data_IF_959951863702
#
_entry.id   IF_959951863702
#
_cell.length_a   1.000
_cell.length_b   1.000
_cell.length_c   1.000
_cell.angle_alpha   90.00
_cell.angle_beta   90.00
_cell.angle_gamma   90.00
#
_symmetry.space_group_name_H-M   'P 1'
#
loop_
_entity.id
_entity.type
_entity.pdbx_description
1 polymer ?
#
# COMPACT_ATOMS: atom_id res chain seq x y z
N UNK A 1 22.80 19.94 -11.71
CA UNK A 1 23.72 18.55 -11.31
C UNK A 1 23.79 17.83 -12.44
N UNK A 2 24.20 17.49 -13.83
CA UNK A 2 24.43 16.76 -14.82
C UNK A 2 23.72 15.22 -14.73
N UNK A 3 22.59 15.28 -15.29
CA UNK A 3 21.92 14.19 -14.84
C UNK A 3 22.23 13.48 -16.47
N UNK A 4 23.00 12.68 -16.37
CA UNK A 4 23.72 11.75 -17.82
C UNK A 4 22.26 10.51 -18.16
N UNK A 5 22.39 10.82 -19.39
CA UNK A 5 21.46 9.49 -20.28
C UNK A 5 21.91 8.20 -20.29
N UNK A 6 20.57 7.27 -21.02
CA UNK A 6 20.33 5.68 -21.02
C UNK A 6 20.89 5.27 -19.83
N UNK A 7 19.79 5.04 -19.32
CA UNK A 7 19.38 3.82 -18.40
C UNK A 7 18.00 3.10 -18.91
N UNK A 8 17.88 2.19 -19.36
CA UNK A 8 16.34 1.41 -19.58
C UNK A 8 15.76 1.66 -18.64
N UNK A 9 16.13 1.31 -16.99
CA UNK A 9 15.70 1.49 -15.90
C UNK A 9 15.01 2.82 -15.35
N UNK A 10 15.20 3.80 -16.09
CA UNK A 10 14.74 4.84 -15.60
C UNK A 10 13.67 5.24 -16.89
N UNK A 11 13.85 4.72 -18.20
CA UNK A 11 12.43 4.38 -18.95
C UNK A 11 11.06 4.53 -18.59
N UNK A 12 11.06 3.46 -17.60
CA UNK A 12 10.01 3.01 -17.99
C UNK A 12 9.45 4.04 -15.99
N UNK A 13 9.98 4.17 -15.36
CA UNK A 13 9.64 5.22 -14.30
C UNK A 13 10.21 6.88 -14.84
N UNK A 14 10.03 7.09 -15.93
CA UNK A 14 9.88 8.26 -16.69
C UNK A 14 8.41 8.59 -17.12
N UNK A 15 8.33 7.20 -18.09
CA UNK A 15 7.04 7.02 -18.37
C UNK A 15 5.78 7.14 -17.65
N UNK A 16 6.13 6.86 -16.26
CA UNK A 16 5.18 6.74 -15.59
C UNK A 16 4.95 7.82 -14.31
N UNK A 17 6.33 8.80 -14.52
CA UNK A 17 6.55 9.67 -13.65
C UNK A 17 5.72 10.81 -14.32
N UNK A 18 5.37 10.96 -15.84
CA UNK A 18 4.80 11.51 -16.56
C UNK A 18 2.91 11.81 -16.58
N UNK A 19 3.07 10.39 -16.47
CA UNK A 19 1.84 10.07 -16.54
C UNK A 19 0.79 10.64 -15.01
N UNK A 20 2.03 10.66 -13.67
CA UNK A 20 1.11 11.08 -12.72
C UNK A 20 1.40 12.37 -11.91
N UNK A 21 2.69 13.25 -12.77
CA UNK A 21 2.98 14.34 -12.60
C UNK A 21 2.02 15.80 -13.01
N UNK A 22 0.54 15.35 -13.06
CA UNK A 22 -0.16 16.43 -13.42
C UNK A 22 -1.60 15.92 -12.46
N UNK A 23 -1.71 14.63 -11.83
CA UNK A 23 -2.17 14.07 -11.12
C UNK A 23 -2.08 13.56 -9.28
N UNK A 24 -0.96 13.87 -8.93
CA UNK A 24 -0.25 14.04 -7.41
C UNK A 24 -1.08 14.66 -6.71
N UNK A 25 -1.99 14.40 -5.69
CA UNK A 25 -1.93 15.15 -4.75
C UNK A 25 -3.54 15.00 -4.49
N UNK A 26 -4.14 14.72 -5.44
CA UNK A 26 -5.95 14.33 -5.01
C UNK A 26 -6.03 12.89 -5.02
N UNK A 27 -7.29 12.40 -4.43
CA UNK A 27 -7.87 11.34 -4.30
C UNK A 27 -7.86 9.97 -5.37
N UNK A 28 -8.27 10.77 -6.90
CA UNK A 28 -7.63 10.12 -7.95
C UNK A 28 -6.14 9.81 -8.49
N UNK A 29 -5.23 10.17 -7.89
CA UNK A 29 -3.97 10.28 -8.14
C UNK A 29 -3.47 9.05 -7.28
N UNK A 30 -4.10 8.57 -6.43
CA UNK A 30 -3.44 7.74 -5.45
C UNK A 30 -4.43 6.82 -5.66
N UNK A 31 -5.80 6.61 -6.32
CA UNK A 31 -6.13 5.33 -6.51
C UNK A 31 -5.23 5.23 -7.87
N UNK A 32 -5.21 5.89 -8.95
CA UNK A 32 -5.18 5.30 -10.26
C UNK A 32 -3.39 4.77 -9.66
N UNK A 33 -2.53 5.19 -8.64
CA UNK A 33 -1.27 4.51 -8.71
C UNK A 33 -1.66 3.07 -7.70
N UNK A 34 -2.57 2.65 -6.78
CA UNK A 34 -3.33 1.75 -6.48
C UNK A 34 -3.01 0.53 -7.35
N UNK A 35 -4.43 1.05 -8.21
CA UNK A 35 -5.04 0.17 -9.64
C UNK A 35 -3.67 -0.11 -10.26
N UNK A 36 -2.63 0.75 -10.96
CA UNK A 36 -1.73 0.65 -11.82
C UNK A 36 -0.63 -0.79 -10.83
N UNK A 37 -0.63 -0.25 -9.62
CA UNK A 37 0.22 -1.43 -8.81
C UNK A 37 -0.21 -2.58 -9.04
N UNK A 38 -1.96 -2.95 -8.60
CA UNK A 38 -1.89 -4.01 -8.90
C UNK A 38 -2.29 -4.70 -10.21
N UNK A 39 -2.27 -4.44 -11.12
CA UNK A 39 -2.55 -4.84 -12.40
C UNK A 39 -0.92 -5.04 -12.89
N UNK A 40 0.04 -4.11 -12.12
CA UNK A 40 1.42 -4.83 -12.43
C UNK A 40 1.35 -6.24 -11.82
N UNK A 41 0.96 -6.36 -10.79
CA UNK A 41 0.99 -7.80 -9.76
C UNK A 41 0.52 -8.97 -10.72
N UNK A 42 -0.98 -8.54 -11.14
CA UNK A 42 -1.84 -9.23 -12.04
C UNK A 42 -1.25 -9.74 -13.17
N UNK A 43 -0.07 -9.07 -13.87
CA UNK A 43 0.79 -9.20 -14.74
C UNK A 43 2.13 -10.38 -13.98
N UNK A 44 1.93 -10.49 -13.04
CA UNK A 44 3.57 -10.56 -12.21
C UNK A 44 4.15 -10.59 -12.03
N UNK A 45 4.10 -8.71 -12.77
CA UNK A 45 4.97 -7.68 -12.59
C UNK A 45 5.33 -7.16 -10.98
N UNK A 46 6.31 -7.24 -10.47
CA UNK A 46 6.42 -6.32 -9.08
C UNK A 46 6.03 -4.81 -9.31
N UNK A 47 4.85 -4.32 -9.02
CA UNK A 47 4.08 -3.05 -9.21
C UNK A 47 4.76 -1.57 -8.46
N UNK A 48 4.91 -2.51 -6.84
CA UNK A 48 5.56 -1.86 -5.53
C UNK A 48 6.85 -1.34 -5.89
N UNK A 49 7.66 -2.02 -6.69
CA UNK A 49 8.96 -2.43 -6.96
C UNK A 49 9.45 -1.50 -8.41
N UNK A 50 8.28 -1.66 -9.02
CA UNK A 50 8.45 -0.94 -10.47
C UNK A 50 7.47 0.78 -10.66
N UNK A 51 6.80 0.58 -9.32
CA UNK A 51 6.55 2.67 -9.15
C UNK A 51 7.23 2.79 -8.18
N UNK A 52 7.89 2.54 -7.64
CA UNK A 52 8.74 2.76 -6.35
C UNK A 52 9.11 4.26 -6.68
N UNK A 53 9.88 4.75 -7.91
CA UNK A 53 10.39 6.42 -8.31
C UNK A 53 9.42 6.82 -7.67
N UNK A 54 7.89 6.18 -8.54
CA UNK A 54 6.87 7.35 -8.51
C UNK A 54 5.82 7.68 -7.29
N UNK A 55 6.11 6.71 -6.30
CA UNK A 55 5.53 6.55 -4.94
C UNK A 55 6.60 7.40 -4.22
N UNK A 56 7.37 7.48 -4.60
CA UNK A 56 8.35 7.92 -3.25
C UNK A 56 7.99 9.83 -4.06
N UNK A 57 8.31 9.82 -5.35
CA UNK A 57 8.09 11.56 -5.93
C UNK A 57 6.63 12.02 -5.34
N UNK A 58 5.70 10.81 -5.81
CA UNK A 58 4.87 11.52 -5.48
C UNK A 58 4.28 12.05 -3.88
N UNK A 59 4.25 10.90 -3.20
CA UNK A 59 4.18 11.34 -1.70
C UNK A 59 4.86 10.85 -0.79
N UNK A 60 6.01 10.91 -0.48
CA UNK A 60 7.19 10.72 0.24
C UNK A 60 6.99 12.23 0.76
N UNK A 61 7.15 13.34 0.56
CA UNK A 61 7.41 14.52 1.07
C UNK A 61 5.61 14.83 1.78
N UNK A 62 4.94 14.66 1.31
CA UNK A 62 3.58 14.70 2.65
C UNK A 62 3.72 13.97 3.77
N UNK A 63 4.57 13.50 4.22
CA UNK A 63 4.90 12.84 5.70
C UNK A 63 5.72 14.27 6.23
N UNK A 64 6.23 15.11 5.30
CA UNK A 64 7.45 16.07 5.96
C UNK A 64 6.28 16.99 6.16
N UNK A 65 5.68 17.37 5.21
CA UNK A 65 4.94 18.72 5.36
C UNK A 65 4.11 18.22 6.59
N UNK A 66 3.23 17.15 6.65
CA UNK A 66 2.62 17.10 8.60
C UNK A 66 3.74 16.93 9.19
N UNK A 67 4.72 16.14 9.12
CA UNK A 67 6.09 16.51 10.49
C UNK A 67 6.10 18.21 10.61
N UNK A 68 6.07 18.90 9.81
CA UNK A 68 6.67 20.61 10.30
C UNK A 68 5.46 21.10 10.53
N UNK A 69 4.00 20.70 10.17
CA UNK A 69 2.81 20.95 10.98
C UNK A 69 2.46 21.12 12.59
N UNK A 70 3.03 20.09 12.63
CA UNK A 70 2.67 19.36 14.16
C UNK A 70 3.25 19.75 15.16
N UNK A 71 4.96 20.06 14.51
CA UNK A 71 5.56 20.72 15.04
C UNK A 71 5.64 22.04 15.55
N UNK A 72 4.64 23.23 14.61
CA UNK A 72 4.37 24.51 14.96
C UNK A 72 3.06 24.57 15.21
N UNK A 73 2.90 23.20 16.28
CA UNK A 73 1.11 23.45 16.56
C UNK A 73 -0.16 23.42 15.62
N UNK A 74 0.04 23.09 14.32
CA UNK A 74 -0.82 22.87 13.55
C UNK A 74 -1.29 21.65 13.31
N UNK A 75 -2.66 21.61 12.90
CA UNK A 75 -3.52 19.97 12.37
C UNK A 75 -2.39 19.83 11.30
N UNK A 76 -2.42 18.46 10.73
CA UNK A 76 -1.50 18.22 9.92
C UNK A 76 -2.77 17.91 8.52
N UNK A 77 -2.35 18.52 6.80
CA UNK A 77 -3.09 18.53 6.11
C UNK A 77 -3.08 17.33 4.84
N UNK A 78 -1.57 16.75 4.48
CA UNK A 78 -1.56 15.21 4.37
C UNK A 78 -2.38 14.29 4.23
N UNK A 79 -3.33 13.79 3.72
CA UNK A 79 -3.28 12.52 3.90
C UNK A 79 -3.17 11.25 3.13
N UNK A 80 -2.55 11.50 2.42
CA UNK A 80 -2.13 10.85 0.97
C UNK A 80 -0.40 10.54 0.82
N UNK A 81 0.10 9.68 1.68
CA UNK A 81 1.69 9.69 1.60
C UNK A 81 2.25 8.37 1.54
N UNK A 82 3.40 8.45 1.08
CA UNK A 82 4.37 6.96 1.14
C UNK A 82 3.65 6.14 2.13
N UNK A 83 3.60 6.40 3.55
CA UNK A 83 3.67 5.66 4.77
C UNK A 83 2.39 5.27 4.79
N UNK A 84 1.73 6.39 4.22
CA UNK A 84 -0.37 5.77 4.52
C UNK A 84 -0.60 4.78 3.47
N UNK A 85 0.51 4.66 2.19
CA UNK A 85 0.00 3.53 1.34
C UNK A 85 0.57 2.26 2.32
N UNK A 86 1.95 2.45 2.30
CA UNK A 86 2.45 1.17 3.85
C UNK A 86 1.81 0.61 4.77
N UNK A 87 1.04 1.58 5.24
CA UNK A 87 0.07 1.31 6.72
C UNK A 87 -1.08 1.08 6.46
N UNK A 88 -1.92 2.04 5.34
CA UNK A 88 -3.02 1.14 5.42
C UNK A 88 -4.15 0.71 4.41
N UNK A 89 -2.63 0.48 2.91
CA UNK A 89 -3.51 0.36 1.86
C UNK A 89 -2.48 -1.16 1.79
N UNK A 90 -1.78 -1.38 1.88
CA UNK A 90 -0.62 -2.53 1.50
C UNK A 90 -0.10 -3.67 2.37
N UNK A 91 -1.34 -3.36 3.19
CA UNK A 91 -1.41 -4.42 4.45
C UNK A 91 -1.47 -5.98 4.09
N UNK A 92 -0.14 -6.52 4.48
CA UNK A 92 0.16 -7.58 3.55
C UNK A 92 1.53 -7.55 2.59
N UNK A 93 1.41 -6.77 2.29
CA UNK A 93 2.57 -6.27 1.26
C UNK A 93 1.48 -6.37 0.05
N UNK A 94 1.68 -6.51 -0.99
CA UNK A 94 0.55 -6.42 -2.80
C UNK A 94 -0.64 -6.33 -2.52
N UNK A 95 -1.05 -5.69 -1.14
CA UNK A 95 -2.72 -5.44 -1.10
C UNK A 95 -3.03 -6.52 -0.66
N UNK A 96 -3.44 -6.76 0.67
CA UNK A 96 -4.22 -7.61 1.28
C UNK A 96 -4.01 -8.67 1.09
N UNK A 97 -2.72 -9.16 1.05
CA UNK A 97 -2.66 -10.73 1.15
C UNK A 97 -2.44 -11.69 2.58
N UNK A 98 -2.24 -10.46 3.44
CA UNK A 98 -2.94 -10.59 4.98
C UNK A 98 -4.38 -11.12 5.45
N UNK A 99 -5.38 -10.36 4.55
CA UNK A 99 -6.52 -9.96 4.97
C UNK A 99 -7.14 -11.57 3.77
N UNK A 100 -6.61 -11.72 2.45
CA UNK A 100 -6.61 -12.47 1.09
C UNK A 100 -6.44 -14.15 1.82
N UNK A 101 -4.83 -14.43 2.74
CA UNK A 101 -4.48 -15.27 3.14
C UNK A 101 -5.54 -15.69 4.42
N UNK A 102 -5.95 -14.72 5.61
CA UNK A 102 -7.01 -14.95 6.41
C UNK A 102 -8.32 -15.35 6.19
N UNK A 103 -8.73 -14.82 4.91
CA UNK A 103 -10.04 -15.00 4.39
C UNK A 103 -10.26 -16.46 3.92
N UNK A 104 -8.98 -16.83 2.92
CA UNK A 104 -8.85 -18.22 2.88
C UNK A 104 -8.59 -19.22 3.49
N UNK A 105 -7.72 -19.23 4.64
CA UNK A 105 -7.39 -19.65 6.16
C UNK A 105 -8.90 -20.22 6.50
N UNK A 106 -9.95 -19.15 6.94
CA UNK A 106 -11.02 -19.27 7.97
C UNK A 106 -12.10 -19.89 6.76
N UNK A 107 -12.31 -19.70 5.96
CA UNK A 107 -13.59 -20.09 4.61
C UNK A 107 -12.91 -20.95 3.30
N UNK A 108 -11.91 -21.50 3.08
CA UNK A 108 -11.85 -22.65 2.27
C UNK A 108 -11.97 -23.78 3.16
N UNK A 109 -12.73 -24.58 2.29
CA UNK A 109 -12.66 -26.46 2.87
C UNK A 109 -12.21 -26.69 2.19
N UNK A 110 -11.07 -26.47 1.29
CA UNK A 110 -10.14 -27.06 0.66
C UNK A 110 -8.78 -27.21 1.32
N UNK A 111 -8.59 -28.47 2.06
CA UNK A 111 -7.13 -28.75 2.74
C UNK A 111 -6.20 -28.01 2.28
N UNK A 112 -5.62 -27.90 1.15
CA UNK A 112 -4.93 -27.34 -0.02
C UNK A 112 -4.45 -26.12 0.49
N UNK A 113 -5.14 -25.22 0.07
CA UNK A 113 -5.45 -23.94 0.47
C UNK A 113 -5.27 -23.33 1.71
N UNK A 114 -5.99 -23.97 2.76
CA UNK A 114 -5.84 -24.03 4.09
C UNK A 114 -4.55 -24.43 4.56
N UNK A 115 -3.40 -25.09 4.49
CA UNK A 115 -2.06 -25.09 4.41
C UNK A 115 -1.15 -24.15 3.85
N UNK A 116 -1.55 -23.79 2.22
CA UNK A 116 -0.77 -22.88 1.50
C UNK A 116 -1.04 -21.31 2.71
N UNK A 117 -2.24 -21.07 3.05
CA UNK A 117 -2.61 -19.99 3.77
C UNK A 117 -1.80 -20.04 5.01
N UNK A 118 -1.88 -20.80 5.73
CA UNK A 118 -0.77 -21.41 7.10
C UNK A 118 0.79 -20.67 6.64
N UNK A 119 1.25 -21.55 5.96
CA UNK A 119 2.33 -20.82 5.42
C UNK A 119 2.69 -19.76 4.86
N UNK A 120 1.60 -18.83 4.22
CA UNK A 120 1.67 -17.55 3.53
C UNK A 120 1.45 -16.41 4.63
N UNK A 121 1.00 -16.82 6.14
CA UNK A 121 0.66 -16.03 6.81
C UNK A 121 1.68 -15.64 7.65
N UNK A 122 2.95 -15.51 7.99
CA UNK A 122 4.20 -15.12 8.79
C UNK A 122 4.52 -14.01 8.14
N UNK A 123 4.39 -14.66 6.35
CA UNK A 123 5.33 -13.35 5.57
C UNK A 123 4.40 -12.52 5.44
N UNK A 124 3.11 -12.73 5.35
CA UNK A 124 1.94 -11.70 4.92
C UNK A 124 1.78 -10.72 6.30
N UNK A 125 2.58 -11.05 7.78
CA UNK A 125 2.75 -10.46 9.03
C UNK A 125 3.47 -9.08 9.18
N UNK A 126 4.52 -9.70 8.30
CA UNK A 126 5.53 -8.89 8.05
C UNK A 126 5.58 -7.87 6.00
N UNK A 127 4.25 -8.15 5.87
CA UNK A 127 4.08 -7.33 4.51
C UNK A 127 5.04 -7.87 3.13
N UNK A 128 5.49 -9.25 3.46
CA UNK A 128 6.03 -9.50 2.44
C UNK A 128 4.78 -11.03 2.31
N UNK A 129 4.21 -10.35 0.32
CA UNK A 129 3.18 -10.89 -0.05
C UNK A 129 3.69 -12.09 -1.05
N UNK A 130 4.89 -12.40 -1.77
CA UNK A 130 5.44 -13.54 -2.73
C UNK A 130 4.82 -14.65 -2.58
N UNK A 131 4.72 -15.46 -1.11
CA UNK A 131 4.27 -16.53 -0.49
C UNK A 131 2.67 -16.67 -1.17
N UNK A 132 1.65 -15.72 -0.71
CA UNK A 132 0.35 -15.88 -1.19
C UNK A 132 0.30 -15.53 -2.66
N UNK A 133 1.11 -14.17 -3.04
CA UNK A 133 0.51 -14.27 -4.41
C UNK A 133 1.06 -15.28 -5.38
N UNK A 134 2.26 -15.62 -5.44
CA UNK A 134 2.42 -17.03 -6.37
C UNK A 134 2.29 -18.24 -5.90
N UNK A 135 1.87 -18.33 -4.31
CA UNK A 135 1.55 -19.62 -4.01
C UNK A 135 -0.38 -19.70 -4.50
N UNK A 136 -0.90 -18.95 -4.58
CA UNK A 136 -2.06 -19.13 -4.89
C UNK A 136 -2.05 -18.87 -6.50
N UNK A 137 -3.11 -19.05 -7.85
CA UNK A 137 -3.30 -18.67 -8.84
C UNK A 137 -4.00 -17.55 -8.76
N UNK A 138 -2.96 -16.29 -8.07
CA UNK A 138 -3.47 -15.17 -8.34
C UNK A 138 -3.31 -13.82 -9.83
N UNK A 139 -1.92 -14.63 -10.00
CA UNK A 139 -1.65 -14.24 -11.43
C UNK A 139 -2.52 -14.48 -12.65
N UNK A 140 -2.56 -13.67 -13.69
CA UNK A 140 -3.82 -13.99 -14.77
C UNK A 140 -4.86 -14.74 -14.99
N UNK A 141 -5.43 -14.64 -13.17
CA UNK A 141 -6.45 -15.45 -13.06
C UNK A 141 -7.43 -14.30 -13.10
N UNK A 142 -8.21 -14.03 -13.94
CA UNK A 142 -9.55 -13.02 -14.22
C UNK A 142 -10.59 -13.38 -12.82
N UNK A 143 -10.60 -14.60 -12.46
CA UNK A 143 -11.60 -14.27 -11.34
C UNK A 143 -10.98 -13.69 -9.68
N UNK A 144 -10.35 -14.02 -9.86
CA UNK A 144 -9.09 -13.24 -9.08
C UNK A 144 -8.71 -12.07 -9.21
N UNK A 145 -8.60 -11.20 -10.35
CA UNK A 145 -8.74 -10.09 -10.48
C UNK A 145 -9.34 -8.85 -9.93
N UNK A 146 -10.92 -8.90 -9.98
CA UNK A 146 -11.62 -8.43 -9.46
C UNK A 146 -11.19 -7.95 -7.79
N UNK A 147 -11.48 -9.35 -7.28
CA UNK A 147 -11.24 -9.00 -5.56
C UNK A 147 -9.60 -8.17 -5.26
N UNK A 148 -8.73 -8.83 -6.51
CA UNK A 148 -6.79 -7.93 -6.10
C UNK A 148 -7.09 -6.81 -6.34
N UNK A 149 -8.03 -6.23 -7.32
CA UNK A 149 -7.83 -4.97 -7.32
C UNK A 149 -8.80 -4.00 -6.66
N UNK A 150 -9.73 -4.73 -6.33
CA UNK A 150 -10.88 -3.87 -5.43
C UNK A 150 -10.85 -3.70 -3.94
N UNK A 151 -10.35 -4.90 -3.52
CA UNK A 151 -9.84 -4.78 -2.19
C UNK A 151 -8.88 -3.68 -1.66
N UNK A 152 -7.76 -2.85 -2.80
CA UNK A 152 -6.60 -1.94 -1.83
C UNK A 152 -7.73 -0.70 -2.31
N UNK A 153 -7.84 -0.59 -3.27
CA UNK A 153 -9.04 0.60 -3.51
C UNK A 153 -10.13 0.84 -2.76
N UNK A 154 -11.14 0.00 -2.18
CA UNK A 154 -11.94 -0.23 -0.79
C UNK A 154 -11.16 0.32 0.57
N UNK A 155 -9.98 -0.21 0.54
CA UNK A 155 -9.25 0.57 1.48
C UNK A 155 -8.81 1.73 2.07
N UNK A 156 -7.90 2.04 0.68
CA UNK A 156 -7.59 3.54 -0.11
C UNK A 156 -8.73 4.42 0.90
N UNK A 157 -10.19 3.91 0.13
CA UNK A 157 -11.24 4.96 0.52
C UNK A 157 -11.60 4.94 1.86
N UNK A 158 -11.51 4.07 2.33
CA UNK A 158 -11.88 3.78 4.15
C UNK A 158 -11.15 4.20 4.70
N UNK A 159 -9.45 4.16 4.39
CA UNK A 159 -8.69 4.77 5.27
C UNK A 159 -8.55 6.43 4.81
N UNK A 160 -8.94 7.24 3.97
CA UNK A 160 -8.45 8.02 3.52
C UNK A 160 -9.80 9.14 4.36
N UNK A 161 -10.97 8.06 4.38
CA UNK A 161 -12.32 8.73 5.08
C UNK A 161 -11.96 8.63 6.68
N UNK A 162 -11.13 7.94 7.00
CA UNK A 162 -11.12 7.63 8.43
C UNK A 162 -10.14 8.80 9.19
N UNK A 163 -8.95 9.01 8.43
CA UNK A 163 -8.25 10.32 8.38
C UNK A 163 -8.91 11.67 8.27
N UNK A 164 -9.51 11.51 7.22
CA UNK A 164 -10.34 12.96 6.61
C UNK A 164 -11.37 13.24 8.09
N UNK A 165 -12.21 12.10 8.39
CA UNK A 165 -13.33 12.51 9.86
C UNK A 165 -12.47 12.82 10.90
N UNK A 166 -11.07 12.73 11.51
CA UNK A 166 -10.36 12.58 12.30
C UNK A 166 -10.75 11.34 13.25
N UNK A 167 -11.20 10.07 12.76
CA UNK A 167 -11.23 8.78 13.69
C UNK A 167 -9.97 8.30 13.82
N UNK A 168 -8.71 8.73 12.68
CA UNK A 168 -7.40 8.15 12.81
C UNK A 168 -6.41 9.69 12.78
N UNK A 169 -5.41 9.75 13.06
CA UNK A 169 -4.42 11.08 12.95
C UNK A 169 -3.96 10.99 12.15
N UNK A 170 -3.62 12.18 11.24
CA UNK A 170 -3.06 11.59 9.81
C UNK A 170 -1.41 11.21 9.55
N UNK A 171 -0.73 10.61 9.15
CA UNK A 171 0.35 10.02 9.35
C UNK A 171 1.40 11.28 9.11
N UNK A 172 2.15 11.44 10.21
CA UNK A 172 3.39 12.48 11.08
C UNK A 172 4.32 11.68 11.01
N UNK A 173 4.97 10.22 10.98
CA UNK A 173 5.52 9.80 11.07
C UNK A 173 6.06 8.77 9.75
N UNK A 174 7.73 8.45 9.58
CA UNK A 174 7.99 7.31 8.34
C UNK A 174 8.21 6.36 8.89
N UNK A 175 7.73 5.49 8.41
CA UNK A 175 7.38 3.89 8.38
C UNK A 175 8.33 2.97 7.20
N UNK A 176 9.09 2.22 7.82
CA UNK A 176 8.99 1.12 7.45
C UNK A 176 8.45 0.07 6.65
N UNK A 177 7.99 -0.01 5.78
CA UNK A 177 7.27 -0.98 5.30
C UNK A 177 7.18 -2.48 5.84
N UNK A 178 8.35 -2.80 5.83
CA UNK A 178 8.54 -4.33 6.97
C UNK A 178 8.17 -4.11 8.87
N UNK A 179 8.08 -3.06 8.97
CA UNK A 179 7.23 -3.00 10.36
C UNK A 179 5.95 -3.95 10.91
N UNK A 180 5.79 -4.96 10.99
CA UNK A 180 4.61 -5.71 11.32
C UNK A 180 3.40 -5.24 11.38
N UNK A 181 2.67 -5.63 10.91
CA UNK A 181 0.98 -4.82 10.52
C UNK A 181 0.48 -3.93 12.15
N UNK A 182 0.76 -4.93 13.04
CA UNK A 182 0.14 -4.48 14.42
C UNK A 182 0.83 -2.92 14.66
N UNK A 183 2.25 -2.81 14.39
CA UNK A 183 3.10 -1.51 15.17
C UNK A 183 2.70 -0.44 14.07
N UNK A 184 3.29 -0.68 12.80
CA UNK A 184 3.46 0.18 12.02
C UNK A 184 1.79 0.99 12.13
N UNK A 185 0.94 0.65 12.24
CA UNK A 185 -0.18 1.88 12.80
C UNK A 185 -0.45 3.04 13.74
N UNK A 186 1.03 2.34 14.90
CA UNK A 186 0.76 3.39 15.90
C UNK A 186 1.82 4.01 15.41
N UNK A 187 2.89 3.25 15.07
CA UNK A 187 4.14 4.11 14.88
C UNK A 187 4.22 5.64 13.97
N UNK A 188 3.50 5.15 12.66
CA UNK A 188 2.79 6.57 11.64
C UNK A 188 2.06 7.06 11.94
N UNK A 189 0.80 6.85 13.06
CA UNK A 189 0.15 7.88 13.56
C UNK A 189 0.19 8.89 14.81
N UNK A 190 1.08 7.78 15.77
CA UNK A 190 1.07 8.10 17.11
C UNK A 190 -0.16 7.75 18.21
N UNK A 191 -0.47 7.25 17.27
CA UNK A 191 -1.93 6.55 18.53
C UNK A 191 -2.66 5.19 17.67
N UNK A 192 -2.97 4.61 18.58
CA UNK A 192 -3.35 3.24 18.97
C UNK A 192 -4.94 3.58 18.00
N UNK A 193 -5.49 4.60 17.98
CA UNK A 193 -6.86 4.29 16.27
C UNK A 193 -6.02 3.51 15.00
N UNK A 194 -5.15 4.12 15.06
CA UNK A 194 -4.09 3.83 13.40
C UNK A 194 -3.97 1.91 13.43
N UNK A 195 -3.26 1.54 14.74
CA UNK A 195 -3.37 0.40 14.54
C UNK A 195 -4.61 -0.68 14.48
N UNK A 196 -5.85 -0.10 15.04
CA UNK A 196 -7.25 -0.77 14.84
C UNK A 196 -7.82 -0.11 13.89
N UNK A 197 -7.71 0.62 12.93
CA UNK A 197 -8.05 0.94 11.53
C UNK A 197 -7.64 -0.34 10.92
N UNK A 198 -6.43 -1.17 10.86
CA UNK A 198 -5.96 -1.94 10.23
C UNK A 198 -6.68 -3.19 10.08
N UNK A 199 -7.11 -3.47 11.14
CA UNK A 199 -8.23 -4.79 11.61
C UNK A 199 -9.51 -4.55 10.75
N UNK A 200 -10.28 -3.74 10.55
CA UNK A 200 -11.67 -3.56 9.99
C UNK A 200 -11.20 -3.43 8.46
#
# INVERSE_FOLDING_TARGET
MSWDSSNITNFGSYLFLKLFDKISGNLFGILLYVVMTYLLWFMGIHGTNTLEAVSRHLFEQNVEINQSLVLAGHIPTEIFSKTFLDTFVFIGGCGTALSFVLALYIASKQSHNRKMSFVALPSALFNISEIAVFGFPIIFNLTMLIPFILTPVILTLISASAIKTGLVPAVTQSVEWTIPVLLSGYQATGSVSGSLLRWK
#
